data_IF_430192041324
#
_entry.id   IF_430192041324
#
_cell.length_a   1.000
_cell.length_b   1.000
_cell.length_c   1.000
_cell.angle_alpha   90.00
_cell.angle_beta   90.00
_cell.angle_gamma   90.00
#
_symmetry.space_group_name_H-M   'P 1'
#
loop_
_entity.id
_entity.type
_entity.pdbx_description
1 polymer ?
#
# COMPACT_ATOMS: atom_id res chain seq x y z
N UNK A 1 2.17 10.77 -5.08
CA UNK A 1 1.18 11.36 -4.42
C UNK A 1 1.13 11.85 -3.26
N UNK A 2 0.96 11.04 -2.50
CA UNK A 2 0.50 11.23 -0.67
C UNK A 2 1.35 12.23 -0.14
N UNK A 3 3.00 11.54 -0.91
CA UNK A 3 4.13 11.52 -0.02
C UNK A 3 4.73 13.16 -1.04
N UNK A 4 4.38 13.54 -1.79
CA UNK A 4 4.74 14.86 -2.25
C UNK A 4 4.47 15.69 -1.33
N UNK A 5 2.98 15.70 -0.65
CA UNK A 5 2.14 16.55 0.44
C UNK A 5 2.91 16.44 1.66
N UNK A 6 3.32 15.09 2.21
CA UNK A 6 3.95 14.76 3.59
C UNK A 6 5.85 15.43 3.33
N UNK A 7 6.24 15.35 2.37
CA UNK A 7 7.64 15.29 2.71
C UNK A 7 7.69 16.80 1.74
N UNK A 8 7.89 16.47 0.25
CA UNK A 8 8.46 17.26 -0.41
C UNK A 8 7.79 18.91 -0.66
N UNK A 9 6.41 18.94 -0.04
CA UNK A 9 5.36 20.35 0.10
C UNK A 9 6.03 20.67 1.60
N UNK A 10 6.82 20.57 2.31
CA UNK A 10 7.35 20.82 3.75
C UNK A 10 8.50 21.73 2.68
N UNK A 11 9.55 20.99 2.31
CA UNK A 11 10.44 21.17 1.04
C UNK A 11 10.52 22.96 0.41
N UNK A 12 9.27 22.79 -0.22
CA UNK A 12 9.08 23.86 -1.25
C UNK A 12 8.35 24.83 -0.24
N UNK A 13 7.66 24.48 0.83
CA UNK A 13 7.03 25.78 1.66
C UNK A 13 7.40 26.00 2.95
N UNK A 14 9.37 26.02 3.41
CA UNK A 14 9.58 26.41 4.83
C UNK A 14 8.71 26.78 5.70
N UNK A 15 8.67 26.17 6.75
CA UNK A 15 7.77 27.24 8.28
C UNK A 15 6.49 27.68 7.43
N UNK A 16 5.56 27.08 6.57
CA UNK A 16 4.03 27.25 6.66
C UNK A 16 3.80 26.39 7.29
N UNK A 17 2.45 26.72 8.47
CA UNK A 17 1.68 26.46 9.47
C UNK A 17 0.76 25.39 8.42
N UNK A 18 0.59 25.82 7.08
CA UNK A 18 -0.60 25.13 6.71
C UNK A 18 -0.11 24.15 5.46
N UNK A 19 1.27 24.39 5.38
CA UNK A 19 1.80 22.96 4.73
C UNK A 19 2.01 22.20 6.03
N UNK A 20 3.03 22.27 7.10
CA UNK A 20 2.69 21.41 8.45
C UNK A 20 1.37 21.00 8.24
N UNK A 21 0.23 21.55 8.74
CA UNK A 21 -0.92 20.71 8.83
C UNK A 21 -1.62 19.75 7.94
N UNK A 22 -1.00 19.98 6.32
CA UNK A 22 -1.60 19.35 5.71
C UNK A 22 -0.56 18.16 5.87
N UNK A 23 0.42 18.31 5.99
CA UNK A 23 1.62 16.77 5.72
C UNK A 23 1.30 16.36 6.81
N UNK A 24 0.90 17.11 7.93
CA UNK A 24 0.37 16.26 9.28
C UNK A 24 -1.01 15.29 9.46
N UNK A 25 -1.58 15.67 8.26
CA UNK A 25 -3.46 15.47 8.20
C UNK A 25 -3.30 14.13 7.02
N UNK A 26 -1.91 13.91 5.99
CA UNK A 26 -2.40 13.42 4.76
C UNK A 26 -1.59 12.37 5.23
N UNK A 27 -2.55 10.72 5.07
CA UNK A 27 -2.15 9.37 5.05
C UNK A 27 -2.18 8.54 4.18
N UNK A 28 -1.87 7.45 3.61
CA UNK A 28 -1.83 5.88 2.65
C UNK A 28 -3.46 5.62 3.87
N UNK A 29 -4.64 5.05 2.49
CA UNK A 29 -5.36 4.48 3.50
C UNK A 29 -5.19 2.99 4.53
N UNK A 30 -4.05 2.26 4.41
CA UNK A 30 -3.73 1.19 5.41
C UNK A 30 -2.73 1.83 5.93
N UNK A 31 -2.24 3.04 6.14
CA UNK A 31 -1.62 3.64 7.60
C UNK A 31 -3.01 4.19 8.36
N UNK A 32 -3.60 4.76 7.39
CA UNK A 32 -5.29 5.39 7.92
C UNK A 32 -5.38 4.45 9.31
N UNK A 33 -5.92 2.99 8.58
CA UNK A 33 -6.67 1.61 9.16
C UNK A 33 -5.81 1.46 9.85
N UNK A 34 -4.83 1.10 10.02
CA UNK A 34 -3.89 0.69 11.04
C UNK A 34 -3.52 1.44 12.46
N UNK A 35 -3.62 3.08 11.91
CA UNK A 35 -3.46 3.99 12.74
C UNK A 35 -4.53 3.97 14.23
N UNK A 36 -5.88 4.00 13.54
CA UNK A 36 -7.27 3.89 13.76
C UNK A 36 -7.53 3.04 14.38
N UNK A 37 -7.49 1.85 14.41
CA UNK A 37 -7.56 0.13 14.38
C UNK A 37 -5.71 0.14 15.91
N UNK A 38 -5.42 0.65 15.84
CA UNK A 38 -4.41 0.60 17.28
C UNK A 38 -5.18 1.47 18.51
N UNK A 39 -6.30 2.51 18.26
CA UNK A 39 -7.13 3.14 19.69
C UNK A 39 -7.83 2.51 19.31
N UNK A 40 -8.98 2.18 18.58
CA UNK A 40 -10.06 2.23 18.25
C UNK A 40 -10.70 1.06 17.47
N UNK A 41 -11.88 0.66 17.73
CA UNK A 41 -12.37 -0.02 16.73
C UNK A 41 -12.94 0.34 15.61
N UNK A 42 -12.41 -0.12 14.01
CA UNK A 42 -13.03 -0.13 13.04
C UNK A 42 -14.14 0.37 12.60
N UNK A 43 -15.45 -0.74 13.71
CA UNK A 43 -16.58 -1.08 13.27
C UNK A 43 -16.60 -1.78 11.64
N UNK A 44 -15.76 -2.45 11.39
CA UNK A 44 -15.54 -2.79 10.02
C UNK A 44 -15.59 -4.72 10.44
N UNK A 45 -17.00 -4.97 10.16
CA UNK A 45 -16.95 -6.36 9.93
C UNK A 45 -15.92 -7.47 8.78
N UNK A 46 -15.00 -7.84 8.57
CA UNK A 46 -14.13 -8.82 8.18
C UNK A 46 -14.64 -10.08 7.62
N UNK A 47 -14.65 -10.74 6.40
CA UNK A 47 -15.00 -11.81 5.96
C UNK A 47 -13.75 -12.74 6.75
N UNK A 48 -14.47 -14.15 7.05
CA UNK A 48 -13.47 -15.23 7.71
C UNK A 48 -13.10 -16.01 6.42
N UNK A 49 -13.42 -16.03 5.36
CA UNK A 49 -12.59 -16.63 4.12
C UNK A 49 -11.03 -16.34 4.21
N UNK A 50 -10.07 -17.48 3.99
CA UNK A 50 -8.90 -17.25 4.24
C UNK A 50 -8.71 -16.66 2.35
N UNK A 51 -7.78 -15.48 2.88
CA UNK A 51 -7.09 -15.07 1.85
C UNK A 51 -5.51 -15.02 1.59
N UNK A 52 -4.70 -15.75 0.64
CA UNK A 52 -3.47 -15.16 0.82
C UNK A 52 -3.10 -13.49 -0.68
N UNK A 53 -2.10 -13.05 -0.01
CA UNK A 53 -1.83 -11.87 -0.95
C UNK A 53 0.01 -11.49 -0.73
N UNK A 54 0.38 -11.82 -2.16
CA UNK A 54 1.73 -10.94 -2.24
C UNK A 54 1.29 -9.85 -2.27
N UNK A 55 2.57 -8.97 -1.24
CA UNK A 55 2.10 -7.38 -1.19
C UNK A 55 3.55 -6.84 -1.52
N UNK A 56 3.19 -5.87 -2.28
CA UNK A 56 4.47 -4.81 -2.98
C UNK A 56 3.88 -3.51 -3.17
N UNK A 57 4.57 -2.80 -1.57
CA UNK A 57 4.56 -1.35 -1.23
C UNK A 57 5.62 -0.91 -2.15
N UNK A 58 5.12 0.46 -1.85
CA UNK A 58 5.69 1.75 -3.43
C UNK A 58 6.84 2.40 -2.56
N UNK A 59 8.49 1.99 -3.46
CA UNK A 59 9.76 2.31 -3.07
C UNK A 59 9.57 3.71 -2.18
N UNK A 60 8.79 5.17 -2.39
CA UNK A 60 8.72 6.06 -1.58
C UNK A 60 8.23 6.18 -0.42
N UNK A 61 7.15 4.83 -0.54
CA UNK A 61 6.13 4.24 1.04
C UNK A 61 7.85 3.63 2.10
N UNK A 62 7.92 3.12 1.70
CA UNK A 62 9.33 1.96 1.92
C UNK A 62 10.20 3.01 2.65
N UNK A 63 10.96 3.78 1.71
CA UNK A 63 11.39 4.73 2.21
C UNK A 63 11.23 5.81 3.45
N UNK A 64 10.19 6.37 3.29
CA UNK A 64 9.30 7.40 3.74
C UNK A 64 9.25 7.09 5.40
N UNK A 65 7.92 5.40 5.54
CA UNK A 65 7.19 5.24 6.15
C UNK A 65 7.28 3.64 6.68
N UNK A 66 8.08 2.89 5.60
CA UNK A 66 7.73 1.33 5.64
C UNK A 66 7.09 0.95 5.69
N UNK A 67 6.72 -0.77 6.04
CA UNK A 67 5.77 -0.86 5.47
C UNK A 67 4.72 -1.94 6.15
N UNK A 68 5.14 -1.65 7.45
CA UNK A 68 4.61 -2.60 8.69
C UNK A 68 2.99 -1.82 8.76
N UNK A 69 2.47 -0.47 8.64
CA UNK A 69 1.56 -0.24 8.78
C UNK A 69 0.57 -0.90 7.20
N UNK A 70 0.76 -1.42 6.60
CA UNK A 70 0.37 -1.93 5.36
C UNK A 70 0.12 -3.33 5.47
N UNK A 71 1.19 -4.04 6.19
CA UNK A 71 1.16 -5.78 6.66
C UNK A 71 0.15 -5.66 7.78
N UNK A 72 0.42 -4.47 8.94
CA UNK A 72 -1.12 -4.44 9.69
C UNK A 72 -2.26 -4.44 9.44
N UNK A 73 -2.62 -4.07 8.16
CA UNK A 73 -3.85 -3.33 8.08
C UNK A 73 -4.39 -4.88 6.92
N UNK A 74 -4.21 -5.26 6.34
CA UNK A 74 -4.27 -6.50 5.51
C UNK A 74 -4.04 -7.31 6.77
N UNK A 75 -3.33 -7.85 7.77
CA UNK A 75 -3.78 -8.70 8.92
C UNK A 75 -5.12 -8.56 9.41
N UNK A 76 -5.31 -7.06 9.76
CA UNK A 76 -6.41 -6.99 10.73
C UNK A 76 -7.51 -7.32 9.93
N UNK A 77 -7.40 -7.58 8.62
CA UNK A 77 -8.62 -7.39 7.65
C UNK A 77 -8.28 -9.44 7.72
N UNK A 78 -7.84 -9.84 8.27
CA UNK A 78 -7.82 -11.56 8.33
C UNK A 78 -6.73 -11.70 7.22
N UNK A 79 -6.20 -11.10 6.36
CA UNK A 79 -5.41 -12.04 5.35
C UNK A 79 -4.05 -12.38 5.77
N UNK A 80 -3.77 -13.23 4.70
CA UNK A 80 -2.50 -13.99 5.12
C UNK A 80 -1.70 -13.27 3.89
N UNK A 81 -0.97 -12.20 4.57
CA UNK A 81 0.09 -11.39 3.81
C UNK A 81 1.28 -11.67 3.74
N UNK A 82 1.90 -11.70 2.34
CA UNK A 82 3.39 -11.77 2.86
C UNK A 82 4.17 -10.14 1.73
N UNK A 83 4.64 -9.80 2.48
CA UNK A 83 5.53 -8.43 1.89
C UNK A 83 6.56 -9.24 0.88
N UNK A 84 6.89 -8.46 -0.64
CA UNK A 84 7.80 -8.93 -1.52
C UNK A 84 9.10 -8.89 -0.96
N UNK A 85 9.19 -7.94 -0.48
CA UNK A 85 10.95 -7.92 0.05
C UNK A 85 11.76 -7.18 -1.21
N UNK A 86 11.25 -6.62 -2.61
CA UNK A 86 11.64 -6.15 -3.70
C UNK A 86 12.11 -4.70 -2.92
N UNK A 87 12.70 -4.10 -4.02
CA UNK A 87 13.15 -2.78 -4.51
C UNK A 87 12.24 -1.52 -5.20
N UNK A 88 12.46 -1.06 -6.11
CA UNK A 88 11.91 -0.33 -6.70
C UNK A 88 11.11 -1.18 -7.92
N UNK A 89 9.75 -0.92 -8.31
CA UNK A 89 9.41 -1.45 -9.61
C UNK A 89 9.76 -1.15 -10.64
N UNK A 90 11.09 -0.28 -11.13
CA UNK A 90 11.79 -0.05 -12.28
C UNK A 90 11.08 1.66 -12.85
N UNK A 91 9.42 1.65 -12.73
CA UNK A 91 8.73 2.37 -13.47
C UNK A 91 9.15 4.11 -13.11
N UNK A 92 9.25 4.79 -11.59
CA UNK A 92 9.98 5.67 -11.22
C UNK A 92 9.35 6.84 -12.44
N UNK A 93 8.28 6.92 -12.46
CA UNK A 93 7.22 8.03 -13.21
C UNK A 93 7.10 8.25 -14.62
N UNK A 94 7.83 9.14 -15.19
CA UNK A 94 7.64 8.90 -16.82
C UNK A 94 9.14 8.06 -17.17
N UNK A 95 10.08 7.68 -16.55
CA UNK A 95 11.28 7.00 -16.68
C UNK A 95 11.55 5.65 -17.64
N UNK A 96 10.34 5.00 -17.00
CA UNK A 96 9.93 3.59 -17.45
C UNK A 96 9.06 3.44 -18.81
N UNK A 97 8.17 4.59 -19.05
CA UNK A 97 7.94 4.66 -20.68
C UNK A 97 9.20 5.62 -21.41
N UNK A 98 9.81 6.01 -21.36
CA UNK A 98 10.73 6.68 -21.92
C UNK A 98 11.84 5.74 -22.91
N UNK A 99 11.91 6.01 -24.27
CA UNK A 99 12.24 4.60 -24.99
C UNK A 99 13.97 4.36 -24.20
N UNK A 100 14.44 4.91 -24.20
CA UNK A 100 15.74 5.53 -23.86
C UNK A 100 16.06 4.10 -22.60
N UNK A 101 15.32 4.22 -21.85
CA UNK A 101 15.20 3.79 -20.68
C UNK A 101 14.32 2.31 -20.12
N UNK A 102 13.51 2.41 -20.97
CA UNK A 102 12.79 0.86 -20.86
C UNK A 102 13.70 -0.57 -20.77
N UNK A 103 15.03 -0.77 -21.04
CA UNK A 103 15.28 -1.69 -20.67
C UNK A 103 15.89 -1.84 -19.33
N UNK A 104 16.22 -0.47 -19.11
CA UNK A 104 16.67 -0.69 -17.52
C UNK A 104 15.92 -0.55 -16.14
N UNK A 105 14.64 0.31 -16.90
CA UNK A 105 13.44 0.06 -16.13
C UNK A 105 13.08 -1.56 -15.86
N UNK A 106 13.32 -2.30 -16.94
CA UNK A 106 12.87 -3.68 -16.97
C UNK A 106 13.68 -4.60 -16.29
N UNK A 107 14.94 -3.93 -15.97
CA UNK A 107 16.50 -4.68 -15.50
C UNK A 107 16.14 -4.63 -14.03
N UNK A 108 15.53 -3.80 -13.68
CA UNK A 108 15.12 -3.46 -12.07
C UNK A 108 13.84 -4.04 -11.20
N UNK A 109 12.99 -4.26 -12.22
CA UNK A 109 11.78 -5.01 -11.97
C UNK A 109 12.22 -6.45 -11.82
N UNK A 110 13.54 -6.68 -13.29
CA UNK A 110 13.25 -8.25 -12.99
C UNK A 110 14.34 -8.42 -12.12
N UNK A 111 15.24 -7.67 -11.45
CA UNK A 111 16.32 -8.49 -10.00
C UNK A 111 15.61 -8.80 -9.40
N UNK A 112 14.48 -8.66 -8.56
CA UNK A 112 13.79 -9.57 -7.98
C UNK A 112 12.26 -9.48 -7.61
N UNK A 113 11.53 -8.50 -7.87
CA UNK A 113 9.81 -8.13 -8.21
C UNK A 113 9.29 -9.16 -9.26
N UNK A 114 9.46 -9.21 -10.33
CA UNK A 114 8.61 -10.08 -11.26
C UNK A 114 9.25 -11.13 -11.17
N UNK A 115 10.32 -11.61 -11.29
CA UNK A 115 10.60 -13.08 -10.82
C UNK A 115 9.74 -13.54 -9.92
N UNK A 116 9.85 -13.33 -8.64
CA UNK A 116 9.20 -13.47 -7.46
C UNK A 116 7.49 -13.56 -7.93
N UNK A 117 6.62 -12.76 -8.72
CA UNK A 117 5.62 -12.10 -8.94
C UNK A 117 5.06 -13.50 -10.15
N UNK A 118 5.41 -13.88 -10.94
CA UNK A 118 5.62 -14.89 -11.78
C UNK A 118 5.57 -16.44 -10.77
N UNK A 119 6.51 -16.87 -9.97
CA UNK A 119 6.13 -17.80 -9.18
C UNK A 119 5.59 -18.00 -8.15
N UNK A 120 4.52 -16.83 -7.95
CA UNK A 120 3.64 -16.56 -6.63
C UNK A 120 2.92 -17.36 -7.61
N UNK A 121 1.99 -18.36 -6.36
CA UNK A 121 0.82 -19.35 -6.86
C UNK A 121 0.07 -18.48 -7.18
N UNK A 122 -0.85 -18.95 -8.64
CA UNK A 122 -2.31 -18.26 -9.51
C UNK A 122 -3.08 -18.10 -8.71
N UNK A 123 -3.34 -18.51 -7.53
CA UNK A 123 -4.30 -17.92 -6.35
C UNK A 123 -4.10 -17.11 -5.19
N UNK A 124 -2.84 -16.61 -5.36
CA UNK A 124 -2.21 -15.64 -4.35
C UNK A 124 -2.58 -14.33 -5.41
N UNK A 125 -3.25 -13.54 -4.58
CA UNK A 125 -3.61 -12.32 -4.72
C UNK A 125 -2.09 -11.66 -5.30
N UNK A 126 -2.09 -10.34 -5.96
CA UNK A 126 -1.00 -9.61 -6.25
C UNK A 126 -1.96 -8.24 -5.92
N UNK A 127 -0.98 -7.73 -4.74
CA UNK A 127 -1.52 -6.35 -4.23
C UNK A 127 -0.52 -5.31 -3.98
N UNK A 128 -0.57 -4.21 -4.31
CA UNK A 128 0.61 -2.63 -4.60
C UNK A 128 -0.49 -1.63 -3.95
N UNK A 129 0.52 -0.76 -3.62
CA UNK A 129 0.03 0.16 -2.83
C UNK A 129 0.37 1.75 -4.15
N UNK A 130 0.61 1.58 -5.18
CA UNK A 130 0.79 2.55 -6.11
C UNK A 130 0.79 2.19 -7.65
N UNK A 131 0.23 3.22 -8.55
CA UNK A 131 -0.48 2.80 -9.71
C UNK A 131 0.78 2.94 -10.53
N UNK A 132 1.88 3.11 -10.60
CA UNK A 132 3.15 2.91 -11.18
C UNK A 132 3.11 1.70 -11.35
N UNK A 133 3.77 0.72 -10.12
CA UNK A 133 3.82 -0.35 -9.54
C UNK A 133 2.48 -1.58 -10.54
N UNK A 134 1.33 -1.10 -10.02
CA UNK A 134 0.38 -1.75 -11.15
C UNK A 134 0.55 -1.96 -12.28
N UNK A 135 0.96 -0.67 -13.21
CA UNK A 135 1.05 -0.81 -14.52
C UNK A 135 2.47 -1.75 -14.64
N UNK A 136 3.04 -1.30 -13.92
CA UNK A 136 4.44 -1.78 -14.29
C UNK A 136 4.49 -3.41 -14.22
N UNK A 137 4.16 -4.17 -12.95
CA UNK A 137 3.58 -5.56 -13.03
C UNK A 137 3.21 -6.14 -13.71
N UNK A 138 1.77 -5.84 -13.84
CA UNK A 138 1.07 -6.14 -15.02
C UNK A 138 1.61 -6.35 -16.63
N UNK A 139 2.05 -5.33 -17.13
CA UNK A 139 3.05 -5.68 -18.45
C UNK A 139 3.96 -6.37 -18.60
N UNK A 140 4.87 -6.64 -16.87
CA UNK A 140 6.32 -7.52 -17.44
C UNK A 140 5.77 -9.06 -17.13
N UNK A 141 4.62 -9.69 -16.08
CA UNK A 141 4.60 -10.83 -15.79
C UNK A 141 3.44 -11.15 -16.35
N UNK A 142 2.06 -10.47 -17.14
CA UNK A 142 1.05 -10.70 -17.53
C UNK A 142 0.01 -11.10 -16.01
N UNK A 143 0.37 -11.35 -14.35
CA UNK A 143 -0.16 -11.17 -13.47
C UNK A 143 -1.01 -10.12 -13.43
N UNK A 144 -2.11 -10.35 -12.99
CA UNK A 144 -2.93 -9.24 -12.98
C UNK A 144 -2.99 -8.63 -11.29
N UNK A 145 -3.25 -7.32 -10.92
CA UNK A 145 -3.04 -6.54 -10.11
C UNK A 145 -3.99 -5.95 -9.02
N UNK A 146 -4.18 -5.85 -7.95
CA UNK A 146 -5.13 -5.33 -7.01
C UNK A 146 -3.95 -4.27 -6.34
N UNK A 147 -4.97 -2.70 -5.89
CA UNK A 147 -4.34 -2.14 -5.31
C UNK A 147 -5.35 -2.59 -4.06
N UNK A 148 -4.09 -2.16 -3.08
CA UNK A 148 -4.43 -2.67 -1.57
C UNK A 148 -5.89 -2.12 -0.70
N UNK A 149 -6.49 -1.01 -1.13
CA UNK A 149 -7.74 -0.87 -0.53
C UNK A 149 -9.08 -1.53 -1.43
N UNK A 150 -8.69 -2.53 -2.75
CA UNK A 150 -9.91 -3.00 -3.06
C UNK A 150 -9.69 -4.18 -2.71
N UNK A 151 -8.36 -4.79 -2.11
CA UNK A 151 -7.70 -5.95 -1.16
C UNK A 151 -9.03 -5.83 -0.13
N UNK A 152 -8.70 -4.95 0.67
CA UNK A 152 -9.20 -4.52 2.03
C UNK A 152 -10.95 -4.77 2.00
N UNK A 153 -11.02 -3.82 0.59
CA UNK A 153 -12.60 -3.31 0.57
C UNK A 153 -13.17 -5.15 0.01
N UNK A 154 -12.72 -5.96 -0.57
CA UNK A 154 -13.10 -7.43 -1.27
C UNK A 154 -13.53 -8.06 0.08
N UNK A 155 -12.46 -7.81 0.92
CA UNK A 155 -12.61 -8.49 2.28
C UNK A 155 -13.65 -8.23 3.75
N UNK A 156 -13.96 -6.65 3.21
CA UNK A 156 -15.28 -6.67 3.97
C UNK A 156 -16.66 -7.51 4.04
N UNK A 157 -17.01 -7.95 5.39
CA UNK A 157 -18.17 -8.84 5.12
C UNK A 157 -19.37 -8.24 3.93
N UNK A 158 -20.06 -8.95 3.57
CA UNK A 158 -21.07 -8.33 2.60
C UNK A 158 -22.43 -8.15 3.37
N UNK A 159 -22.58 -6.99 2.56
CA UNK A 159 -24.00 -6.30 3.62
C UNK A 159 -23.95 -5.32 4.83
N UNK A 160 -22.02 -5.76 5.47
CA UNK A 160 -21.78 -4.60 6.34
C UNK A 160 -22.02 -3.52 6.52
N UNK A 161 -22.93 -2.69 7.45
CA UNK A 161 -23.68 -1.41 7.73
C UNK A 161 -22.21 -1.05 8.83
N UNK A 162 -21.79 0.13 8.72
CA UNK A 162 -20.57 0.65 8.83
C UNK A 162 -21.06 1.77 10.12
N UNK A 163 -20.15 1.49 11.50
CA UNK A 163 -21.30 1.99 12.24
C UNK A 163 -19.69 2.75 13.18
N UNK A 164 -20.04 3.94 13.59
CA UNK A 164 -18.52 4.28 14.19
C UNK A 164 -18.13 3.63 15.31
N UNK A 165 -16.86 3.27 15.42
CA UNK A 165 -16.83 2.07 16.56
C UNK A 165 -16.54 3.20 17.73
N UNK A 166 -17.09 2.57 18.96
CA UNK A 166 -17.18 2.81 20.21
C UNK A 166 -15.83 3.18 20.87
N UNK A 167 -15.19 4.83 21.06
CA UNK A 167 -13.92 4.74 20.64
C UNK A 167 -13.26 3.52 22.01
N UNK A 168 -12.24 2.73 22.26
CA UNK A 168 -12.15 2.51 23.51
C UNK A 168 -11.41 3.50 24.49
N UNK A 169 -12.28 3.48 25.62
CA UNK A 169 -11.98 4.99 26.53
C UNK A 169 -10.80 4.65 26.89
N UNK A 170 -9.47 5.38 26.57
CA UNK A 170 -8.02 5.64 27.09
C UNK A 170 -8.51 5.04 28.80
N UNK A 171 -8.25 4.27 29.41
CA UNK A 171 -7.85 4.11 30.74
C UNK A 171 -6.80 4.81 31.03
N UNK A 172 -6.98 6.37 32.09
CA UNK A 172 -6.34 7.49 31.95
C UNK A 172 -5.59 6.95 33.61
N UNK A 173 -4.22 6.55 33.44
CA UNK A 173 -3.52 6.31 34.27
C UNK A 173 -2.37 7.24 34.44
#
# INVERSE_FOLDING_TARGET
CIFTLRDEYLDLMPGDPDAAHVAANSYMIDEFLARVAATEDLGIEWRSEPRSVFFHGHCHQKALIGMKASMDALRLAGIDAKESGAGCCGMAGSFGYEAEHYDVSRKVGEERLFPRVRTTPPETTIAIAGVSCHQQIEHFTGRRVQHIAEVLAEQVQPGHVWRPGVGKAQAAD
#
